data_IF_250227520608
#
_entry.id   IF_250227520608
#
_cell.length_a   1.000
_cell.length_b   1.000
_cell.length_c   1.000
_cell.angle_alpha   90.00
_cell.angle_beta   90.00
_cell.angle_gamma   90.00
#
_symmetry.space_group_name_H-M   'P 1'
#
loop_
_entity.id
_entity.type
_entity.pdbx_description
1 polymer ?
#
# COMPACT_ATOMS: atom_id res chain seq x y z
N UNK A 1 6.14 10.58 -10.27
CA UNK A 1 5.21 10.15 -9.97
C UNK A 1 5.13 9.65 -8.53
N UNK A 2 4.08 9.85 -7.92
CA UNK A 2 3.70 9.44 -6.14
C UNK A 2 2.43 8.53 -6.25
N UNK A 3 2.29 7.62 -4.97
CA UNK A 3 1.09 7.02 -4.59
C UNK A 3 -0.22 7.61 -5.02
N UNK A 4 -0.40 9.07 -4.85
CA UNK A 4 -1.63 9.79 -4.79
C UNK A 4 -1.74 10.13 -5.62
N UNK A 5 -0.66 9.93 -7.11
CA UNK A 5 -1.64 9.55 -8.67
C UNK A 5 -1.98 9.02 -9.26
N UNK A 6 -2.40 6.94 -7.90
CA UNK A 6 -2.70 5.81 -8.52
C UNK A 6 -4.03 6.30 -7.67
N UNK A 7 -4.26 6.97 -6.84
CA UNK A 7 -5.56 7.50 -6.26
C UNK A 7 -6.74 8.09 -6.69
N UNK A 8 -6.12 8.78 -7.98
CA UNK A 8 -7.65 9.49 -9.11
C UNK A 8 -8.21 8.67 -9.87
N UNK A 9 -7.98 7.01 -9.84
CA UNK A 9 -8.47 5.72 -10.19
C UNK A 9 -9.71 4.91 -9.03
N UNK A 10 -9.27 5.36 -8.11
CA UNK A 10 -9.77 4.62 -6.83
C UNK A 10 -11.31 5.01 -6.52
N UNK A 11 -12.12 4.39 -6.52
CA UNK A 11 -13.76 4.92 -6.32
C UNK A 11 -13.90 5.56 -4.74
N UNK A 12 -14.21 6.61 -4.25
CA UNK A 12 -14.28 6.98 -2.63
C UNK A 12 -15.36 6.39 -1.97
N UNK A 13 -15.22 5.36 -1.10
CA UNK A 13 -15.71 4.68 -0.10
C UNK A 13 -16.12 5.29 1.11
N UNK A 14 -17.34 6.23 1.55
CA UNK A 14 -17.56 7.06 2.15
C UNK A 14 -17.69 6.78 3.65
N UNK A 15 -18.37 5.77 3.77
CA UNK A 15 -19.41 4.87 4.72
C UNK A 15 -18.37 4.44 5.47
N UNK A 16 -18.35 4.39 6.82
CA UNK A 16 -17.26 4.12 8.02
C UNK A 16 -17.21 2.08 7.54
N UNK A 17 -16.04 2.26 8.16
CA UNK A 17 -15.50 0.70 6.71
C UNK A 17 -14.20 0.66 8.33
N UNK A 18 -14.46 -0.82 8.98
CA UNK A 18 -13.68 -1.64 9.70
C UNK A 18 -12.51 -2.35 9.26
N UNK A 19 -11.76 -2.12 9.45
CA UNK A 19 -10.23 -2.72 9.47
C UNK A 19 -10.47 -4.26 9.57
N UNK A 20 -11.64 -4.62 10.84
CA UNK A 20 -11.77 -6.46 10.71
C UNK A 20 -12.94 -6.75 10.05
N UNK A 21 -12.24 -6.94 8.22
CA UNK A 21 -13.01 -7.75 7.54
C UNK A 21 -14.17 -6.75 6.63
N UNK A 22 -14.09 -5.34 7.26
CA UNK A 22 -15.68 -4.77 6.38
C UNK A 22 -14.00 -3.85 4.64
N UNK A 23 -13.05 -4.08 4.91
CA UNK A 23 -12.33 -3.57 4.28
C UNK A 23 -12.33 -4.56 2.62
N UNK A 24 -12.30 -6.03 3.24
CA UNK A 24 -12.78 -7.15 2.50
C UNK A 24 -13.76 -7.17 2.03
N UNK A 25 -15.20 -7.10 2.94
CA UNK A 25 -15.98 -6.99 2.30
C UNK A 25 -16.91 -6.00 1.31
N UNK A 26 -16.15 -5.20 1.61
CA UNK A 26 -16.37 -3.59 0.45
C UNK A 26 -15.88 -3.83 -0.85
N UNK A 27 -14.31 -5.06 -1.14
CA UNK A 27 -13.55 -5.30 -2.56
C UNK A 27 -14.47 -6.40 -3.02
N UNK A 28 -15.22 -7.27 -2.42
CA UNK A 28 -15.86 -8.34 -2.83
C UNK A 28 -17.21 -7.61 -3.01
N UNK A 29 -18.27 -6.91 -2.37
CA UNK A 29 -19.07 -6.14 -2.98
C UNK A 29 -18.98 -5.09 -4.17
N UNK A 30 -18.03 -4.85 -4.65
CA UNK A 30 -17.14 -3.54 -5.66
C UNK A 30 -16.62 -4.73 -6.72
N UNK A 31 -16.71 -5.63 -6.85
CA UNK A 31 -16.27 -6.93 -7.70
C UNK A 31 -14.74 -6.19 -7.92
N UNK A 32 -14.09 -6.15 -6.62
CA UNK A 32 -12.24 -6.03 -6.51
C UNK A 32 -12.22 -4.85 -7.38
N UNK A 33 -12.87 -3.44 -7.55
CA UNK A 33 -12.49 -2.46 -8.16
C UNK A 33 -10.89 -1.69 -7.21
N UNK A 34 -10.62 -0.68 -7.84
CA UNK A 34 -10.20 0.25 -6.81
C UNK A 34 -10.66 0.87 -5.63
N UNK A 35 -10.33 1.17 -4.76
CA UNK A 35 -11.10 1.59 -3.71
C UNK A 35 -10.70 2.68 -2.43
N UNK A 36 -10.68 4.28 -2.41
CA UNK A 36 -10.36 4.39 -0.97
C UNK A 36 -10.88 4.87 -0.16
N UNK A 37 -10.98 4.35 0.73
CA UNK A 37 -12.15 4.47 2.01
C UNK A 37 -11.59 5.38 2.72
N UNK A 38 -12.70 6.48 3.10
CA UNK A 38 -12.27 7.89 3.45
C UNK A 38 -12.37 7.78 4.81
N UNK A 39 -13.10 6.88 5.63
CA UNK A 39 -13.49 6.95 7.09
C UNK A 39 -13.09 5.70 7.48
N UNK A 40 -12.30 5.33 8.60
CA UNK A 40 -11.50 3.77 8.80
C UNK A 40 -12.43 4.12 10.41
N UNK A 41 -13.03 2.72 10.88
CA UNK A 41 -13.37 2.88 12.52
C UNK A 41 -12.17 2.92 13.39
N UNK A 42 -11.73 1.57 13.07
CA UNK A 42 -9.81 1.26 14.29
C UNK A 42 -9.15 2.73 13.91
N UNK A 43 -9.50 3.43 13.25
CA UNK A 43 -8.15 4.12 12.55
C UNK A 43 -8.78 5.89 11.97
N UNK A 44 -9.06 6.62 13.18
CA UNK A 44 -10.05 7.85 12.91
C UNK A 44 -9.02 8.92 12.35
N UNK A 45 -9.32 9.56 12.03
CA UNK A 45 -8.63 10.90 10.69
C UNK A 45 -7.34 10.18 9.56
N UNK A 46 -8.03 8.81 9.53
CA UNK A 46 -7.07 8.04 8.40
C UNK A 46 -7.47 7.57 7.03
N UNK A 47 -6.82 6.98 6.07
CA UNK A 47 -7.45 6.88 4.68
C UNK A 47 -6.83 5.46 4.78
N UNK A 48 -7.85 4.31 4.06
CA UNK A 48 -7.06 3.27 3.44
C UNK A 48 -7.39 2.88 1.79
N UNK A 49 -6.64 2.65 0.91
CA UNK A 49 -6.76 2.53 -0.36
C UNK A 49 -6.56 0.80 -0.84
N UNK A 50 -7.35 0.60 -2.09
CA UNK A 50 -7.24 -1.30 -1.91
C UNK A 50 -7.67 -1.32 -3.48
N UNK A 51 -6.70 -2.06 -4.12
CA UNK A 51 -6.37 -2.90 -4.93
C UNK A 51 -5.87 -1.87 -6.54
N UNK A 52 -4.77 -1.17 -6.06
CA UNK A 52 -4.49 0.19 -6.75
C UNK A 52 -3.18 -0.82 -7.40
N UNK A 53 -2.62 -1.44 -7.29
CA UNK A 53 -1.42 -2.05 -7.89
C UNK A 53 -1.75 -2.68 -9.17
N UNK A 54 -2.59 -2.82 -9.73
CA UNK A 54 -3.05 -3.76 -11.12
C UNK A 54 -2.20 -3.81 -11.93
N UNK A 55 -1.91 -4.34 -13.11
CA UNK A 55 -1.20 -4.28 -14.06
C UNK A 55 -1.81 -3.32 -14.91
N UNK A 56 -2.70 -3.43 -14.99
CA UNK A 56 -3.52 -2.19 -16.46
C UNK A 56 -4.05 -1.50 -15.89
N UNK A 57 -3.94 -0.77 -14.60
CA UNK A 57 -3.83 0.51 -13.77
C UNK A 57 -2.16 1.35 -13.85
N UNK A 58 -1.22 0.15 -13.93
CA UNK A 58 -0.12 0.95 -14.09
C UNK A 58 0.24 0.94 -15.47
N UNK A 59 -0.22 0.32 -16.49
CA UNK A 59 0.06 0.06 -17.68
C UNK A 59 -0.45 2.11 -17.69
N UNK A 60 -2.06 2.16 -17.61
CA UNK A 60 -2.77 3.13 -18.13
C UNK A 60 -2.12 4.67 -17.51
N UNK A 61 -1.63 4.19 -16.16
CA UNK A 61 -0.91 5.43 -15.47
C UNK A 61 0.35 6.04 -16.33
N UNK A 62 1.48 5.04 -16.68
CA UNK A 62 2.09 5.85 -17.53
C UNK A 62 2.14 5.73 -19.00
N UNK A 63 0.59 5.53 -19.28
CA UNK A 63 0.58 5.36 -20.55
C UNK A 63 1.37 4.42 -21.44
N UNK A 64 1.53 3.47 -21.11
CA UNK A 64 2.12 2.17 -22.28
C UNK A 64 1.50 0.87 -22.34
N UNK A 65 1.53 0.36 -22.93
CA UNK A 65 1.05 -1.11 -22.65
C UNK A 65 1.28 -2.62 -21.78
N UNK A 66 0.89 -3.51 -21.52
CA UNK A 66 1.61 -4.63 -20.62
C UNK A 66 2.34 -5.12 -21.05
N UNK A 67 3.30 -5.20 -22.66
CA UNK A 67 4.45 -5.75 -23.26
C UNK A 67 5.57 -4.90 -23.17
N UNK A 68 5.00 -3.82 -23.08
CA UNK A 68 6.05 -2.42 -22.81
C UNK A 68 6.44 -2.25 -21.50
N UNK A 69 5.68 -3.02 -20.11
CA UNK A 69 5.72 -2.78 -19.15
C UNK A 69 6.90 -3.76 -18.63
N UNK A 70 7.03 -5.20 -19.36
CA UNK A 70 8.22 -5.87 -19.24
C UNK A 70 9.34 -5.50 -19.48
N UNK A 71 9.14 -5.14 -21.12
CA UNK A 71 10.45 -4.55 -21.63
C UNK A 71 11.13 -3.62 -20.53
N UNK A 72 10.48 -2.38 -19.96
CA UNK A 72 10.84 -1.33 -19.10
C UNK A 72 11.42 -2.15 -17.98
N UNK A 73 10.69 -3.19 -17.27
CA UNK A 73 11.36 -3.87 -16.42
C UNK A 73 12.43 -4.83 -16.27
N UNK A 74 12.67 -5.41 -17.85
CA UNK A 74 13.64 -6.05 -17.58
C UNK A 74 15.27 -5.40 -18.23
N UNK A 75 15.11 -3.91 -18.80
CA UNK A 75 15.71 -2.99 -18.69
C UNK A 75 16.31 -2.59 -17.50
N UNK A 76 15.31 -1.61 -16.95
CA UNK A 76 15.62 -1.21 -15.37
C UNK A 76 16.22 -2.34 -14.64
N UNK A 77 16.39 -3.45 -15.00
CA UNK A 77 17.07 -4.87 -14.02
C UNK A 77 18.17 -4.95 -14.62
N UNK A 78 18.79 -4.42 -16.30
CA UNK A 78 19.92 -4.43 -16.54
C UNK A 78 20.57 -3.06 -15.97
N UNK A 79 20.21 -1.80 -16.38
CA UNK A 79 20.31 -0.69 -15.90
C UNK A 79 19.96 0.02 -14.92
N UNK A 80 20.17 -0.43 -13.19
CA UNK A 80 19.59 -0.18 -12.77
C UNK A 80 20.03 1.26 -11.76
N UNK A 81 19.63 2.46 -11.79
CA UNK A 81 20.13 3.41 -11.27
C UNK A 81 20.34 3.85 -9.99
N UNK A 82 21.16 4.85 -8.93
CA UNK A 82 21.15 4.99 -7.51
C UNK A 82 19.98 5.57 -7.18
N UNK A 83 19.28 5.56 -6.28
CA UNK A 83 18.34 6.62 -5.85
C UNK A 83 18.86 7.92 -5.32
N UNK A 84 17.91 8.58 -5.79
CA UNK A 84 18.46 10.48 -4.92
C UNK A 84 18.29 10.24 -3.50
N UNK A 85 19.40 10.75 -2.48
CA UNK A 85 19.12 11.10 -1.28
C UNK A 85 18.66 12.87 -1.30
N UNK A 86 17.41 12.70 -0.68
CA UNK A 86 17.03 14.20 -0.65
C UNK A 86 16.96 14.50 1.09
N UNK A 87 16.95 16.04 1.13
CA UNK A 87 17.04 16.56 2.42
C UNK A 87 15.07 16.48 3.04
N UNK A 88 14.05 16.69 2.41
CA UNK A 88 12.80 16.86 2.62
C UNK A 88 12.27 15.89 2.08
N UNK A 89 11.62 14.70 2.91
CA UNK A 89 10.53 13.60 2.13
C UNK A 89 8.94 14.31 3.05
N UNK A 90 7.84 14.61 2.22
CA UNK A 90 6.77 14.40 2.39
C UNK A 90 6.07 12.82 3.66
N UNK A 91 6.98 12.01 3.02
CA UNK A 91 6.72 10.59 4.54
C UNK A 91 7.10 11.28 5.91
N UNK A 92 7.75 12.60 6.03
CA UNK A 92 8.46 12.67 7.82
C UNK A 92 7.80 14.09 7.92
N UNK A 93 6.50 14.60 6.92
CA UNK A 93 5.84 15.79 7.60
C UNK A 93 5.11 14.93 8.87
N UNK A 94 5.20 14.33 9.59
CA UNK A 94 4.15 14.09 10.84
C UNK A 94 4.66 12.90 11.26
N UNK A 95 4.97 13.07 12.78
CA UNK A 95 5.41 12.08 13.50
C UNK A 95 3.84 11.84 14.53
N UNK A 96 3.57 10.70 15.01
CA UNK A 96 2.71 10.14 15.79
C UNK A 96 3.27 8.76 16.70
N UNK A 97 2.38 8.98 17.99
CA UNK A 97 2.83 8.04 18.89
C UNK A 97 2.50 6.59 18.03
N UNK A 98 3.54 5.72 18.39
CA UNK A 98 3.61 4.30 18.09
C UNK A 98 2.17 3.18 18.54
N UNK A 99 1.24 3.46 17.94
CA UNK A 99 0.06 2.41 18.48
C UNK A 99 -0.58 1.60 17.10
N UNK A 100 0.14 0.55 16.53
CA UNK A 100 -0.43 0.27 15.81
C UNK A 100 -1.92 -0.15 15.48
N UNK A 101 -2.35 -0.90 16.66
CA UNK A 101 -3.89 -0.79 16.75
C UNK A 101 -4.41 0.52 16.02
N UNK A 102 -4.06 1.75 16.07
CA UNK A 102 -4.80 2.96 15.49
C UNK A 102 -4.26 3.09 14.13
N UNK A 103 -3.33 2.36 13.43
CA UNK A 103 -3.14 2.25 11.72
C UNK A 103 -4.36 2.08 11.15
N UNK A 104 -4.94 1.57 9.56
CA UNK A 104 -5.83 1.34 9.33
C UNK A 104 -5.28 0.26 8.61
N UNK A 105 -4.52 -1.21 9.07
CA UNK A 105 -4.23 -2.25 9.25
C UNK A 105 -5.68 -2.71 9.08
N UNK A 106 -5.41 -3.88 7.89
CA UNK A 106 -6.86 -4.89 7.62
C UNK A 106 -6.51 -6.13 8.68
N UNK A 107 -7.63 -6.55 8.89
CA UNK A 107 -7.80 -8.35 9.43
C UNK A 107 -8.18 -8.60 7.98
N UNK A 108 -7.64 -9.35 7.17
CA UNK A 108 -8.23 -9.51 5.67
C UNK A 108 -9.34 -10.50 5.72
N UNK A 109 -9.01 -11.68 6.54
CA UNK A 109 -10.10 -12.82 6.37
C UNK A 109 -10.11 -13.27 7.58
N UNK A 110 -11.77 -13.95 8.34
CA UNK A 110 -11.78 -14.13 9.37
C UNK A 110 -10.70 -15.20 10.00
N UNK A 111 -10.46 -16.15 9.19
CA UNK A 111 -9.71 -17.12 9.43
C UNK A 111 -7.95 -16.80 9.31
N UNK A 112 -7.28 -15.25 9.15
CA UNK A 112 -6.50 -15.06 9.66
C UNK A 112 -6.54 -15.13 11.07
N UNK A 113 -4.95 -14.85 11.06
CA UNK A 113 -4.09 -15.06 12.89
C UNK A 113 -4.22 -13.67 13.40
N UNK A 114 -4.97 -12.57 12.71
CA UNK A 114 -5.27 -10.95 13.46
C UNK A 114 -4.79 -9.83 12.04
N UNK A 115 -4.19 -8.80 12.28
CA UNK A 115 -4.38 -7.71 11.05
C UNK A 115 -2.87 -7.78 10.31
N UNK A 116 -3.37 -7.95 9.10
CA UNK A 116 -1.87 -7.87 8.65
C UNK A 116 -1.51 -6.37 7.68
N UNK A 117 -0.20 -5.74 8.07
CA UNK A 117 0.05 -5.20 6.55
C UNK A 117 0.74 -6.03 5.36
N UNK A 118 0.30 -5.80 3.92
CA UNK A 118 0.05 -6.98 2.86
C UNK A 118 0.61 -5.91 2.07
N UNK A 119 0.59 -4.52 2.24
CA UNK A 119 1.32 -3.58 1.09
C UNK A 119 2.70 -3.56 1.46
N UNK A 120 3.38 -3.90 2.68
CA UNK A 120 4.64 -2.97 3.12
C UNK A 120 5.62 -3.35 2.58
N UNK A 121 6.32 -2.53 1.86
CA UNK A 121 7.46 -3.01 1.20
C UNK A 121 8.62 -2.35 3.17
N UNK A 122 10.08 -3.83 2.76
CA UNK A 122 10.73 -3.52 3.78
C UNK A 122 12.10 -3.35 3.10
N UNK A 123 12.90 -2.09 3.54
CA UNK A 123 14.31 -1.88 2.81
C UNK A 123 14.88 -2.13 4.24
N UNK A 124 16.02 -3.42 3.92
CA UNK A 124 17.10 -3.47 4.55
C UNK A 124 18.18 -3.63 3.63
N UNK A 125 19.51 -3.13 4.69
CA UNK A 125 21.01 -3.27 4.11
C UNK A 125 22.10 -4.07 4.85
N UNK A 126 22.64 -4.98 4.34
CA UNK A 126 23.75 -6.24 4.76
C UNK A 126 24.34 -5.80 3.99
N UNK A 127 26.21 -5.65 4.60
CA UNK A 127 27.81 -5.66 3.87
C UNK A 127 27.44 -4.88 2.90
N UNK A 128 26.44 -3.18 2.81
CA UNK A 128 26.42 -2.23 1.96
C UNK A 128 25.54 -2.70 0.45
N UNK A 129 25.20 -4.39 0.61
CA UNK A 129 23.95 -4.50 -0.04
C UNK A 129 22.74 -4.32 0.14
N UNK A 130 21.73 -3.41 -0.45
CA UNK A 130 20.36 -3.24 0.06
C UNK A 130 19.94 -3.38 -0.64
N UNK A 131 18.34 -4.34 0.08
CA UNK A 131 17.74 -5.09 -0.70
C UNK A 131 15.78 -4.21 -0.85
N UNK A 132 14.91 -4.48 -1.21
CA UNK A 132 13.39 -4.02 -0.80
C UNK A 132 12.40 -5.05 -1.61
N UNK A 133 11.62 -5.01 -0.62
CA UNK A 133 11.01 -6.77 -0.74
C UNK A 133 9.67 -6.51 0.07
N UNK A 134 8.74 -7.00 -0.63
CA UNK A 134 7.37 -7.18 0.04
C UNK A 134 7.09 -8.17 1.23
N UNK A 135 6.61 -7.99 2.20
CA UNK A 135 6.63 -9.30 3.45
C UNK A 135 5.65 -8.72 4.19
N UNK A 136 4.24 -9.57 4.38
CA UNK A 136 3.27 -10.21 5.35
C UNK A 136 4.02 -9.33 7.08
N UNK A 137 3.30 -8.59 7.56
CA UNK A 137 3.46 -8.57 9.27
C UNK A 137 2.26 -8.27 9.94
N UNK A 138 1.94 -9.47 11.04
CA UNK A 138 1.42 -9.62 11.60
C UNK A 138 1.31 -8.60 12.80
N UNK A 139 0.30 -8.25 13.48
CA UNK A 139 0.43 -7.07 14.88
C UNK A 139 0.30 -8.22 15.57
N UNK A 140 1.27 -8.36 16.84
CA UNK A 140 1.47 -8.80 17.91
C UNK A 140 1.02 -8.06 19.04
N UNK A 141 1.46 -6.93 18.86
CA UNK A 141 1.30 -5.87 20.23
C UNK A 141 1.19 -4.84 19.50
N UNK A 142 0.93 -3.32 20.44
CA UNK A 142 0.55 -2.27 20.41
C UNK A 142 1.77 -1.13 19.31
N UNK A 143 3.00 -2.24 19.47
CA UNK A 143 4.16 -1.85 18.93
C UNK A 143 5.15 -2.68 18.44
N UNK A 144 4.36 -3.90 17.95
CA UNK A 144 5.01 -5.13 17.42
C UNK A 144 4.10 -5.89 16.65
#
# INVERSE_FOLDING_TARGET
MGFRDLLAKAVPVATPTSCIHGILNASIASENQPLMFENIIEAPGHRAALNLLERSLLCESYNITPSELMDIMLEAMLEPEEPLTVANSRALEYEIEVKLENLPIPWHHPEDAGRYMSASIIIAEYAGIRNVSFHRQLIIGEDR
#
